data_IF_353300204371
#
_entry.id   IF_353300204371
#
_cell.length_a   1.000
_cell.length_b   1.000
_cell.length_c   1.000
_cell.angle_alpha   90.00
_cell.angle_beta   90.00
_cell.angle_gamma   90.00
#
_symmetry.space_group_name_H-M   'P 1'
#
loop_
_entity.id
_entity.type
_entity.pdbx_description
1 polymer ?
#
# COMPACT_ATOMS: atom_id res chain seq x y z
N UNK A 1 36.09 40.34 -11.11
CA UNK A 1 35.32 40.19 -12.06
C UNK A 1 34.86 38.77 -12.31
N UNK A 2 34.49 38.22 -11.27
CA UNK A 2 33.78 36.93 -11.42
C UNK A 2 32.45 36.30 -11.68
N UNK A 3 31.74 36.11 -12.88
CA UNK A 3 30.39 35.92 -12.85
C UNK A 3 30.20 34.19 -12.24
N UNK A 4 29.37 34.50 -11.39
CA UNK A 4 28.91 33.03 -10.35
C UNK A 4 28.20 32.11 -11.68
N UNK A 5 28.41 30.86 -11.82
CA UNK A 5 27.77 30.08 -11.89
C UNK A 5 26.44 29.59 -11.12
N UNK A 6 25.06 29.92 -11.55
CA UNK A 6 24.10 29.15 -11.34
C UNK A 6 23.96 28.26 -12.44
N UNK A 7 23.63 27.04 -11.40
CA UNK A 7 23.51 25.93 -11.91
C UNK A 7 23.68 25.04 -11.03
N UNK A 8 23.27 25.13 -9.90
CA UNK A 8 21.96 23.87 -8.79
C UNK A 8 21.63 22.73 -9.25
N UNK A 9 21.38 22.13 -10.16
CA UNK A 9 21.04 20.87 -10.61
C UNK A 9 20.54 20.35 -9.21
N UNK A 10 19.77 20.89 -8.61
CA UNK A 10 18.71 19.80 -7.15
C UNK A 10 18.51 18.61 -7.46
N UNK A 11 19.66 18.11 -7.60
CA UNK A 11 19.46 16.38 -7.06
C UNK A 11 18.14 16.45 -5.87
N UNK A 12 16.84 15.83 -6.69
CA UNK A 12 15.32 15.50 -6.36
C UNK A 12 16.62 14.44 -5.36
N UNK A 13 17.16 14.00 -4.23
CA UNK A 13 17.55 13.29 -3.67
C UNK A 13 16.28 12.22 -3.41
N UNK A 14 16.15 10.78 -4.22
CA UNK A 14 15.05 10.21 -3.57
C UNK A 14 15.01 9.80 -2.24
N UNK A 15 13.47 10.46 -1.94
CA UNK A 15 13.61 10.33 -0.42
C UNK A 15 13.22 9.18 0.18
N UNK A 16 13.02 8.41 -0.58
CA UNK A 16 11.93 6.73 -0.47
C UNK A 16 13.58 6.01 -0.77
N UNK A 17 14.26 6.15 0.32
CA UNK A 17 15.39 4.82 0.73
C UNK A 17 14.51 3.98 1.45
N UNK A 18 13.29 3.44 1.37
CA UNK A 18 12.56 2.57 2.45
C UNK A 18 13.45 1.08 1.69
N UNK A 19 13.93 1.28 3.41
CA UNK A 19 14.81 -0.47 3.31
C UNK A 19 12.98 -1.36 3.96
N UNK A 20 12.86 -2.56 2.51
CA UNK A 20 12.05 -3.16 2.93
C UNK A 20 12.32 -3.97 3.97
N UNK A 21 10.79 -4.27 4.57
CA UNK A 21 10.73 -5.26 6.25
C UNK A 21 11.17 -6.35 5.80
N UNK A 22 12.14 -7.12 6.37
CA UNK A 22 12.72 -8.44 6.80
C UNK A 22 13.54 -8.66 5.42
N UNK A 23 13.81 -8.33 4.18
CA UNK A 23 14.24 -8.77 3.11
C UNK A 23 15.00 -9.53 3.11
N UNK A 24 16.38 -9.65 3.81
CA UNK A 24 17.00 -11.01 3.86
C UNK A 24 16.40 -11.88 4.25
N UNK A 25 15.41 -12.15 5.14
CA UNK A 25 14.63 -13.37 5.50
C UNK A 25 13.57 -13.83 4.36
N UNK A 26 13.10 -12.95 3.92
CA UNK A 26 12.36 -13.05 2.87
C UNK A 26 13.28 -13.75 1.69
N UNK A 27 14.13 -13.34 0.98
CA UNK A 27 14.94 -13.94 -0.11
C UNK A 27 15.33 -15.13 0.99
N UNK A 28 16.05 -15.68 1.82
CA UNK A 28 16.05 -16.54 2.00
C UNK A 28 14.99 -18.04 1.92
N UNK A 29 13.88 -17.74 2.67
CA UNK A 29 13.21 -18.35 2.60
C UNK A 29 12.01 -18.45 1.61
N UNK A 30 12.11 -17.26 0.39
CA UNK A 30 11.13 -17.51 -1.05
C UNK A 30 11.90 -18.35 -2.05
N UNK A 31 13.13 -17.89 -2.06
CA UNK A 31 14.33 -18.21 -3.58
C UNK A 31 14.83 -19.29 -2.99
N UNK A 32 14.12 -20.22 -3.13
CA UNK A 32 14.86 -21.89 -3.46
C UNK A 32 15.38 -21.97 -4.27
N UNK A 33 15.31 -21.98 -5.76
CA UNK A 33 15.55 -22.13 -6.85
C UNK A 33 15.70 -20.57 -7.98
N UNK A 34 16.84 -20.27 -7.67
CA UNK A 34 17.77 -19.17 -8.55
C UNK A 34 16.96 -19.07 -10.56
N UNK A 35 16.43 -20.22 -11.22
CA UNK A 35 15.88 -20.44 -12.31
C UNK A 35 14.43 -20.44 -11.89
N UNK A 36 13.56 -20.23 -10.51
CA UNK A 36 12.22 -20.34 -10.19
C UNK A 36 11.41 -19.12 -10.82
N UNK A 37 9.78 -19.54 -10.68
CA UNK A 37 9.11 -18.11 -11.33
C UNK A 37 8.26 -18.09 -9.69
N UNK A 38 8.82 -16.67 -9.31
CA UNK A 38 8.75 -15.82 -7.92
C UNK A 38 7.33 -14.97 -8.69
N UNK A 39 6.38 -14.82 -7.34
CA UNK A 39 5.39 -13.93 -7.95
C UNK A 39 5.25 -12.69 -5.97
N UNK A 40 5.46 -11.51 -6.63
CA UNK A 40 5.27 -10.80 -5.52
C UNK A 40 4.08 -9.97 -5.61
N UNK A 41 3.15 -10.13 -4.41
CA UNK A 41 2.11 -9.82 -4.50
C UNK A 41 1.43 -8.39 -4.14
N UNK A 42 2.26 -7.93 -3.82
CA UNK A 42 2.45 -6.41 -3.01
C UNK A 42 3.76 -5.54 -3.51
N UNK A 43 3.66 -5.27 -4.53
CA UNK A 43 4.84 -4.83 -5.43
C UNK A 43 5.46 -3.49 -4.59
N UNK A 44 4.30 -2.86 -4.55
CA UNK A 44 5.04 -0.94 -3.87
C UNK A 44 5.87 -0.13 -4.67
N UNK A 45 6.50 -0.13 -4.10
CA UNK A 45 7.86 0.41 -4.43
C UNK A 45 9.12 -0.43 -5.26
N UNK A 46 8.90 -1.41 -5.26
CA UNK A 46 10.13 -2.33 -6.01
C UNK A 46 10.51 -2.78 -5.01
N UNK A 47 10.65 -2.75 -4.19
CA UNK A 47 11.92 -3.04 -3.02
C UNK A 47 12.29 -4.49 -2.97
N UNK A 48 11.28 -4.89 -2.54
CA UNK A 48 11.20 -6.90 -2.64
C UNK A 48 11.74 -7.19 -3.76
N UNK A 49 10.78 -7.12 -5.03
CA UNK A 49 10.79 -7.35 -6.02
C UNK A 49 12.08 -7.35 -7.00
N UNK A 50 12.98 -6.19 -6.56
CA UNK A 50 14.35 -5.91 -6.95
C UNK A 50 15.14 -6.40 -6.39
N UNK A 51 15.53 -7.20 -5.11
CA UNK A 51 15.95 -8.13 -3.96
C UNK A 51 15.66 -9.30 -4.62
N UNK A 52 14.73 -9.96 -4.90
CA UNK A 52 14.42 -11.07 -5.66
C UNK A 52 15.18 -11.54 -7.03
N UNK A 53 14.99 -10.05 -8.18
CA UNK A 53 15.91 -10.47 -9.06
C UNK A 53 17.20 -10.55 -8.79
N UNK A 54 17.91 -9.69 -7.90
CA UNK A 54 19.35 -10.19 -7.75
C UNK A 54 19.77 -11.56 -7.33
N UNK A 55 18.73 -12.44 -6.71
CA UNK A 55 19.14 -13.82 -6.65
C UNK A 55 18.53 -14.84 -7.47
N UNK A 56 17.96 -14.02 -8.33
CA UNK A 56 17.59 -15.50 -9.77
C UNK A 56 18.64 -15.51 -11.03
N UNK A 57 18.86 -16.52 -11.44
CA UNK A 57 19.62 -16.50 -12.72
C UNK A 57 18.66 -15.93 -13.91
N UNK A 58 19.81 -16.32 -14.67
CA UNK A 58 19.43 -15.67 -16.40
C UNK A 58 17.93 -16.51 -17.06
N UNK A 59 17.71 -17.95 -16.31
CA UNK A 59 16.63 -18.73 -16.26
C UNK A 59 15.18 -18.29 -15.25
N UNK A 60 15.35 -17.62 -14.54
CA UNK A 60 14.50 -16.90 -13.15
C UNK A 60 13.28 -16.32 -13.75
N UNK A 61 12.36 -16.27 -13.51
CA UNK A 61 11.57 -15.05 -13.50
C UNK A 61 10.54 -14.73 -12.54
N UNK A 62 10.32 -13.21 -12.51
CA UNK A 62 9.85 -12.65 -10.85
C UNK A 62 8.49 -11.94 -11.75
N UNK A 63 7.56 -12.26 -11.36
CA UNK A 63 6.02 -11.67 -11.51
C UNK A 63 5.62 -10.62 -10.68
N UNK A 64 5.15 -9.62 -10.32
CA UNK A 64 4.83 -8.62 -9.83
C UNK A 64 3.33 -8.03 -10.02
N UNK A 65 2.85 -8.04 -9.07
CA UNK A 65 1.32 -7.43 -8.62
C UNK A 65 0.99 -6.35 -7.87
N UNK A 66 0.06 -5.33 -8.17
CA UNK A 66 0.02 -4.64 -7.47
C UNK A 66 -1.54 -4.25 -7.70
N UNK A 67 -2.43 -3.48 -6.96
CA UNK A 67 -3.69 -3.10 -6.71
C UNK A 67 -3.57 -1.63 -7.21
N UNK A 68 -2.97 -1.00 -6.17
CA UNK A 68 -2.63 0.52 -7.00
C UNK A 68 -1.98 0.78 -8.05
N UNK A 69 -2.77 1.79 -8.77
CA UNK A 69 -2.15 1.69 -10.38
C UNK A 69 -0.95 2.97 -10.01
N UNK A 70 -1.04 3.74 -8.97
CA UNK A 70 0.45 4.26 -8.86
C UNK A 70 1.89 4.00 -9.41
N UNK A 71 1.68 2.49 -8.12
CA UNK A 71 2.82 1.57 -8.22
C UNK A 71 3.23 1.06 -10.49
N UNK A 72 2.72 1.39 -10.88
CA UNK A 72 3.06 1.27 -12.22
C UNK A 72 4.41 1.87 -13.04
N UNK A 73 4.13 3.37 -12.09
CA UNK A 73 5.45 4.43 -12.76
C UNK A 73 6.76 3.52 -12.12
N UNK A 74 6.61 3.40 -10.87
CA UNK A 74 7.65 2.35 -10.48
C UNK A 74 8.17 1.31 -10.82
N UNK A 75 7.10 0.40 -11.78
CA UNK A 75 7.46 -0.66 -12.35
C UNK A 75 8.34 -0.82 -13.40
N UNK A 76 7.90 0.24 -14.13
CA UNK A 76 8.39 1.16 -15.67
C UNK A 76 9.91 1.33 -15.16
N UNK A 77 10.82 1.39 -13.98
CA UNK A 77 11.82 2.20 -13.45
C UNK A 77 12.77 0.92 -13.45
N UNK A 78 12.36 -0.67 -13.29
CA UNK A 78 12.88 -2.13 -13.48
C UNK A 78 13.08 -2.21 -15.03
N UNK A 79 14.21 -2.24 -15.54
CA UNK A 79 14.79 -3.03 -16.64
C UNK A 79 15.52 -4.17 -16.78
N UNK A 80 14.59 -5.54 -16.44
CA UNK A 80 15.42 -6.45 -15.97
C UNK A 80 14.16 -7.53 -17.23
N UNK A 81 15.04 -7.93 -18.11
CA UNK A 81 13.98 -9.21 -18.87
C UNK A 81 13.39 -10.41 -18.19
N UNK A 82 13.87 -10.66 -17.16
CA UNK A 82 13.16 -11.54 -15.77
C UNK A 82 11.78 -11.03 -15.16
N UNK A 83 11.76 -9.95 -15.57
CA UNK A 83 10.55 -9.04 -14.59
C UNK A 83 9.46 -8.75 -15.33
N UNK A 84 8.45 -9.12 -14.85
CA UNK A 84 7.03 -8.84 -15.55
C UNK A 84 6.31 -8.19 -14.45
N UNK A 85 5.23 -6.88 -14.44
CA UNK A 85 4.40 -6.28 -13.75
C UNK A 85 3.08 -6.16 -14.25
N UNK A 86 2.33 -6.70 -13.46
CA UNK A 86 0.95 -6.29 -13.70
C UNK A 86 -0.05 -5.26 -12.83
N UNK A 87 -0.69 -4.59 -13.28
CA UNK A 87 -1.55 -4.29 -11.99
C UNK A 87 -3.01 -5.05 -12.21
N UNK A 88 -2.98 -5.89 -10.75
CA UNK A 88 -3.80 -6.65 -10.60
C UNK A 88 -3.77 -6.76 -8.99
N UNK A 89 -5.71 -7.06 -8.65
CA UNK A 89 -5.33 -7.13 -7.11
C UNK A 89 -4.74 -8.54 -6.94
N UNK A 90 -4.67 -9.31 -5.36
CA UNK A 90 -3.98 -10.52 -5.70
C UNK A 90 -4.98 -11.65 -5.24
N UNK A 91 -6.39 -11.12 -4.98
CA UNK A 91 -7.36 -11.86 -5.13
C UNK A 91 -7.73 -12.31 -6.15
N UNK A 92 -7.30 -12.10 -7.71
CA UNK A 92 -7.29 -12.43 -9.01
C UNK A 92 -5.95 -13.60 -9.65
N UNK A 93 -5.05 -13.84 -8.56
CA UNK A 93 -4.15 -14.53 -9.21
C UNK A 93 -4.44 -15.60 -9.77
N UNK A 94 -5.02 -16.58 -9.52
CA UNK A 94 -5.30 -17.41 -10.57
C UNK A 94 -5.22 -17.31 -12.04
N UNK A 95 -5.69 -15.95 -12.41
CA UNK A 95 -5.92 -15.44 -13.42
C UNK A 95 -4.66 -15.01 -14.47
N UNK A 96 -3.08 -15.91 -13.72
CA UNK A 96 -1.86 -15.45 -14.11
C UNK A 96 -1.97 -16.62 -14.63
N UNK A 97 -2.43 -17.99 -14.77
CA UNK A 97 -2.46 -19.29 -15.41
C UNK A 97 -0.76 -19.71 -15.58
N UNK A 98 -0.17 -19.06 -14.75
CA UNK A 98 1.12 -19.79 -14.34
C UNK A 98 1.63 -20.44 -13.42
N UNK A 99 2.82 -21.62 -13.45
CA UNK A 99 3.33 -22.35 -12.33
C UNK A 99 4.41 -21.21 -11.37
N UNK A 100 4.28 -21.44 -10.35
CA UNK A 100 4.54 -20.88 -9.42
C UNK A 100 5.81 -21.27 -8.44
N UNK A 101 6.95 -21.30 -8.24
CA UNK A 101 7.77 -21.72 -7.35
C UNK A 101 7.94 -21.16 -5.87
N UNK A 102 7.47 -19.59 -5.77
CA UNK A 102 7.10 -19.20 -4.40
C UNK A 102 6.32 -17.85 -4.77
N UNK A 103 5.41 -17.54 -3.89
CA UNK A 103 4.53 -16.18 -3.36
C UNK A 103 4.93 -15.76 -2.45
N UNK A 104 5.40 -14.33 -2.25
CA UNK A 104 5.43 -13.52 -1.32
C UNK A 104 4.52 -12.58 -0.97
N UNK A 105 3.71 -11.85 -0.04
CA UNK A 105 3.10 -11.27 0.40
C UNK A 105 3.69 -10.50 1.30
N UNK A 106 3.76 -9.07 1.38
CA UNK A 106 4.37 -7.83 2.50
C UNK A 106 2.83 -7.01 2.19
N UNK A 107 1.84 -7.78 3.35
CA UNK A 107 0.67 -6.90 3.51
C UNK A 107 0.80 -6.09 4.68
N UNK A 108 0.25 -4.73 3.94
CA UNK A 108 -0.26 -3.30 4.50
C UNK A 108 -0.02 -2.32 3.89
N UNK A 109 0.16 -1.01 4.42
CA UNK A 109 0.13 -0.03 3.73
C UNK A 109 1.41 0.48 3.07
N UNK A 110 1.93 1.06 1.90
CA UNK A 110 3.09 1.19 1.29
C UNK A 110 3.59 2.30 1.86
N UNK A 111 4.62 3.12 2.23
CA UNK A 111 4.81 4.20 2.50
C UNK A 111 4.88 5.33 1.80
N UNK A 112 4.50 5.41 0.35
CA UNK A 112 3.78 6.13 -0.50
C UNK A 112 2.45 6.37 0.46
N UNK A 113 1.18 5.42 -0.09
CA UNK A 113 0.09 5.47 0.49
C UNK A 113 -0.14 6.51 2.24
N UNK A 114 1.62 5.60 2.91
CA UNK A 114 1.02 7.09 3.95
C UNK A 114 1.68 8.72 4.25
N UNK A 115 2.55 8.56 3.16
CA UNK A 115 3.40 9.63 3.21
C UNK A 115 2.53 11.08 2.79
N UNK A 116 1.67 10.15 1.44
CA UNK A 116 0.50 11.29 0.80
C UNK A 116 -0.53 11.40 1.42
N UNK A 117 -0.64 12.67 2.12
CA UNK A 117 -2.06 12.93 2.63
C UNK A 117 -3.29 12.59 2.01
N UNK A 118 -3.49 12.91 0.50
CA UNK A 118 -4.24 13.14 -0.21
C UNK A 118 -4.84 11.05 -0.13
N UNK A 119 -4.12 10.51 -0.10
CA UNK A 119 -4.46 9.00 0.09
C UNK A 119 -5.17 8.66 1.22
N UNK A 120 -5.24 9.60 2.60
CA UNK A 120 -6.56 9.47 3.84
C UNK A 120 -5.92 8.31 4.62
N UNK A 121 -4.43 7.70 4.66
CA UNK A 121 -4.30 6.42 5.61
C UNK A 121 -3.01 7.05 6.73
N UNK A 122 -3.01 8.75 6.64
CA UNK A 122 -1.96 9.05 7.59
C UNK A 122 -2.83 9.45 8.66
N UNK A 123 -2.76 9.58 9.59
CA UNK A 123 -2.99 9.95 10.99
C UNK A 123 -2.23 11.69 11.36
N UNK A 124 -1.01 11.52 10.62
CA UNK A 124 -0.14 12.17 11.26
C UNK A 124 -0.51 13.75 10.40
N UNK A 125 -0.97 13.60 8.88
CA UNK A 125 -0.98 14.66 8.49
C UNK A 125 -2.29 14.35 7.96
N UNK A 126 -3.44 15.68 8.07
CA UNK A 126 -4.87 15.96 7.67
C UNK A 126 -4.78 16.00 6.37
N UNK A 127 -5.77 15.02 5.38
CA UNK A 127 -6.22 14.70 4.11
C UNK A 127 -7.60 14.44 4.26
N UNK A 128 -8.31 14.31 3.21
CA UNK A 128 -9.56 13.48 3.04
C UNK A 128 -9.72 11.94 3.35
N UNK A 129 -10.66 11.54 3.94
CA UNK A 129 -10.88 10.28 4.26
C UNK A 129 -11.02 9.14 3.11
N UNK A 130 -10.29 9.02 2.18
CA UNK A 130 -10.45 8.28 1.30
C UNK A 130 -9.83 7.06 1.65
N UNK A 131 -8.70 6.35 2.30
CA UNK A 131 -8.20 5.03 2.33
C UNK A 131 -8.47 3.97 1.00
N UNK A 132 -8.75 4.26 0.00
CA UNK A 132 -9.02 3.27 -1.36
C UNK A 132 -7.43 3.01 -1.54
N UNK A 133 -7.20 1.81 -1.58
CA UNK A 133 -5.48 1.44 -2.36
C UNK A 133 -5.59 1.75 -3.75
N UNK A 134 -6.92 1.27 -4.40
CA UNK A 134 -6.90 1.78 -5.94
C UNK A 134 -7.92 2.93 -5.56
N UNK A 135 -7.27 3.76 -6.46
CA UNK A 135 -8.65 4.98 -6.33
C UNK A 135 -9.70 4.95 -7.17
N UNK A 136 -9.70 4.11 -7.98
CA UNK A 136 -10.98 3.86 -9.18
C UNK A 136 -11.84 2.89 -8.23
N UNK A 137 -11.83 2.38 -6.98
CA UNK A 137 -12.76 1.82 -6.09
C UNK A 137 -14.05 2.43 -5.69
N UNK A 138 -14.74 2.11 -6.32
CA UNK A 138 -16.13 3.14 -5.89
C UNK A 138 -16.15 3.99 -4.70
N UNK A 139 -16.02 2.97 -3.34
CA UNK A 139 -16.67 3.77 -1.70
C UNK A 139 -15.43 4.00 -1.42
N UNK A 140 -14.94 5.28 -0.72
CA UNK A 140 -14.01 5.81 0.19
C UNK A 140 -14.74 5.34 1.65
N UNK A 141 -13.47 5.59 2.23
CA UNK A 141 -13.65 5.34 3.61
C UNK A 141 -14.45 6.45 4.16
N UNK A 142 -14.80 7.98 3.74
CA UNK A 142 -15.70 8.88 4.14
C UNK A 142 -16.52 8.69 3.33
N UNK A 143 -17.41 8.19 2.64
CA UNK A 143 -18.46 7.79 2.32
C UNK A 143 -19.17 6.48 3.16
N UNK A 144 -18.29 5.54 3.06
CA UNK A 144 -18.61 3.90 4.20
C UNK A 144 -18.86 4.71 5.82
N UNK A 145 -18.17 5.08 5.92
CA UNK A 145 -18.12 5.36 7.56
C UNK A 145 -19.38 6.59 7.91
N UNK A 146 -19.78 7.28 6.72
CA UNK A 146 -21.22 8.09 7.12
C UNK A 146 -22.14 7.60 6.36
N UNK A 147 -22.31 6.20 5.67
CA UNK A 147 -23.20 5.28 5.67
C UNK A 147 -23.20 4.35 6.39
N UNK A 148 -22.25 3.11 6.58
CA UNK A 148 -22.41 2.11 6.96
C UNK A 148 -23.08 1.98 8.15
N UNK A 149 -24.02 1.04 8.48
CA UNK A 149 -24.69 1.13 9.74
C UNK A 149 -24.21 0.88 10.72
N UNK A 150 -24.32 1.02 12.22
CA UNK A 150 -24.08 0.63 13.48
C UNK A 150 -23.15 -0.82 13.87
N UNK A 151 -23.87 -1.60 12.91
CA UNK A 151 -23.48 -3.11 13.01
C UNK A 151 -22.34 -3.60 12.10
N UNK A 152 -22.32 -2.65 10.84
CA UNK A 152 -21.11 -2.87 9.91
C UNK A 152 -19.72 -1.94 10.32
N UNK A 153 -19.94 -1.09 10.89
CA UNK A 153 -19.12 -0.29 11.65
C UNK A 153 -18.71 -0.86 12.39
N UNK A 154 -19.22 -1.51 13.76
CA UNK A 154 -19.12 -2.40 14.81
C UNK A 154 -18.28 -3.57 14.52
N UNK A 155 -18.05 -4.55 13.45
CA UNK A 155 -17.96 -5.75 12.86
C UNK A 155 -17.00 -5.48 12.45
N UNK A 156 -16.26 -3.87 11.45
CA UNK A 156 -15.33 -4.05 10.95
C UNK A 156 -13.94 -3.65 12.27
N UNK A 157 -14.63 -2.55 13.03
CA UNK A 157 -13.92 -2.50 14.09
C UNK A 157 -13.60 -3.60 15.15
N UNK A 158 -13.95 -4.64 15.15
CA UNK A 158 -14.08 -5.57 16.20
C UNK A 158 -13.28 -6.70 15.28
N UNK A 159 -13.71 -7.27 14.05
CA UNK A 159 -13.09 -8.59 13.34
C UNK A 159 -11.62 -7.88 12.61
N UNK A 160 -11.29 -6.50 12.07
CA UNK A 160 -10.76 -6.52 11.14
C UNK A 160 -9.35 -5.31 11.97
N UNK A 161 -10.24 -4.47 13.29
CA UNK A 161 -9.27 -3.94 14.00
C UNK A 161 -9.26 -3.97 15.25
N UNK A 162 -9.85 -5.52 15.69
CA UNK A 162 -9.30 -5.88 16.93
C UNK A 162 -9.58 -5.05 17.99
N UNK A 163 -10.37 -4.31 17.99
CA UNK A 163 -10.90 -3.04 19.08
C UNK A 163 -12.22 -3.78 19.57
N UNK A 164 -11.73 -3.79 20.88
CA UNK A 164 -12.57 -4.44 22.02
C UNK A 164 -14.07 -3.52 22.43
N UNK A 165 -13.63 -2.33 22.10
CA UNK A 165 -14.58 -1.14 22.39
C UNK A 165 -16.12 -1.07 20.79
N UNK A 166 -15.37 -1.47 20.18
CA UNK A 166 -16.12 -1.91 18.80
C UNK A 166 -17.82 -1.06 18.43
N UNK A 167 -18.69 -1.79 19.38
CA UNK A 167 -19.83 -1.23 19.54
C UNK A 167 -19.90 0.20 20.66
N UNK A 168 -18.76 0.66 21.23
CA UNK A 168 -19.26 1.56 21.77
C UNK A 168 -18.74 2.97 20.77
N UNK A 169 -17.75 2.84 19.88
CA UNK A 169 -16.96 3.91 19.24
C UNK A 169 -18.05 3.88 17.83
N UNK A 170 -19.03 2.77 17.32
CA UNK A 170 -19.65 2.58 16.64
C UNK A 170 -20.70 3.34 16.28
N UNK A 171 -21.70 3.24 17.89
CA UNK A 171 -22.71 4.36 18.60
C UNK A 171 -22.31 5.22 18.22
N UNK A 172 -21.04 5.93 19.11
CA UNK A 172 -20.50 7.08 18.96
C UNK A 172 -20.96 7.77 17.43
N UNK A 173 -19.79 7.66 16.74
CA UNK A 173 -19.98 7.78 15.26
C UNK A 173 -21.16 7.63 14.35
N UNK A 174 -22.15 6.99 14.80
CA UNK A 174 -23.46 6.95 14.17
C UNK A 174 -24.10 8.14 15.10
N UNK A 175 -23.87 8.49 16.08
CA UNK A 175 -24.13 9.92 16.72
C UNK A 175 -23.93 10.92 16.34
N UNK A 176 -22.41 10.91 16.31
CA UNK A 176 -22.16 11.89 15.62
C UNK A 176 -22.67 12.67 14.04
N UNK A 177 -22.04 11.44 13.36
CA UNK A 177 -22.59 11.95 11.64
C UNK A 177 -23.91 12.04 11.57
N UNK A 178 -24.55 12.61 12.54
CA UNK A 178 -25.88 12.86 12.37
C UNK A 178 -26.17 14.46 12.49
N UNK A 179 -24.79 14.75 12.71
CA UNK A 179 -24.86 16.24 13.11
C UNK A 179 -23.45 16.81 12.12
N UNK A 180 -22.13 16.38 12.26
CA UNK A 180 -21.34 16.53 11.21
C UNK A 180 -20.82 15.28 10.27
N UNK A 181 -20.72 15.31 9.77
CA UNK A 181 -20.40 14.10 8.58
C UNK A 181 -18.72 14.17 8.68
N UNK A 182 -18.00 13.14 8.86
CA UNK A 182 -16.29 12.77 8.61
C UNK A 182 -15.90 13.49 7.11
N UNK A 183 -15.34 13.82 7.15
CA UNK A 183 -14.77 14.08 6.02
C UNK A 183 -13.25 13.88 6.06
N UNK A 184 -12.49 14.13 7.10
CA UNK A 184 -10.80 14.00 7.07
C UNK A 184 -10.72 12.89 7.75
N UNK A 185 -8.97 12.70 7.96
CA UNK A 185 -8.38 11.81 8.64
C UNK A 185 -8.49 12.50 10.03
N UNK A 186 -7.55 14.10 10.36
CA UNK A 186 -7.87 14.63 11.22
C UNK A 186 -9.40 14.39 12.50
N UNK A 187 -10.30 14.51 11.91
CA UNK A 187 -11.60 14.66 12.41
C UNK A 187 -11.63 12.72 12.85
N UNK A 188 -11.44 12.26 12.21
CA UNK A 188 -11.79 10.82 12.63
C UNK A 188 -10.87 10.43 13.79
N UNK A 189 -9.40 10.89 13.78
CA UNK A 189 -8.37 10.54 14.56
C UNK A 189 -8.98 11.42 16.28
N UNK A 190 -8.93 12.76 16.19
CA UNK A 190 -9.61 13.28 17.05
C UNK A 190 -10.95 12.83 17.94
N UNK A 191 -11.81 12.39 16.92
CA UNK A 191 -12.63 11.80 17.29
C UNK A 191 -12.47 10.42 18.44
N UNK A 192 -11.59 9.75 17.78
CA UNK A 192 -11.39 8.32 18.71
C UNK A 192 -10.16 8.72 19.90
N UNK A 193 -9.46 9.86 19.58
CA UNK A 193 -8.61 10.28 21.06
C UNK A 193 -9.95 10.57 22.18
N UNK A 194 -10.73 11.12 21.82
CA UNK A 194 -11.89 12.12 22.71
C UNK A 194 -12.31 10.98 24.07
N UNK A 195 -12.73 9.70 23.48
CA UNK A 195 -13.32 8.29 23.44
C UNK A 195 -12.45 7.30 23.58
#
# INVERSE_FOLDING_TARGET
>A
ISKGLVGSEMCIRDRFTHQPVMINETIKNLVHDPAGTYLDCTFGLGGHSKKILENLNDDGRLIAIDRDKETVSYSQKIKDKRFHFKNLNFSKIESLDTRLDGIFFDLGNSSMQLDDPERGFSFQKDGPLDMRMNKEEEITAEQWINTATEKEISDVLFHLGEERKSRFYARKIVELRKKTKFKSTAQLSLFIQKY
#
